data_IF_903704030051
#
_entry.id   IF_903704030051
#
_cell.length_a   1.000
_cell.length_b   1.000
_cell.length_c   1.000
_cell.angle_alpha   90.00
_cell.angle_beta   90.00
_cell.angle_gamma   90.00
#
_symmetry.space_group_name_H-M   'P 1'
#
loop_
_entity.id
_entity.type
_entity.pdbx_description
1 polymer ?
#
# COMPACT_ATOMS: atom_id res chain seq x y z
N UNK A 1 46.11 -62.92 -17.44
CA UNK A 1 46.42 -63.98 -16.22
C UNK A 1 46.61 -62.62 -15.04
N UNK A 2 45.68 -63.16 -13.71
CA UNK A 2 45.66 -61.38 -13.01
C UNK A 2 46.57 -61.89 -11.70
N UNK A 3 47.13 -60.32 -11.26
CA UNK A 3 48.10 -59.78 -10.68
C UNK A 3 47.58 -59.24 -9.37
N UNK A 4 47.48 -60.24 -8.08
CA UNK A 4 47.62 -59.55 -6.86
C UNK A 4 47.05 -58.35 -6.62
N UNK A 5 47.02 -57.95 -5.24
CA UNK A 5 46.24 -59.09 -4.27
C UNK A 5 45.43 -58.01 -3.00
N UNK A 6 45.33 -59.12 -1.76
CA UNK A 6 44.17 -58.83 -0.33
C UNK A 6 45.10 -57.39 -0.48
N UNK A 7 44.33 -56.07 0.78
CA UNK A 7 44.11 -56.32 2.16
C UNK A 7 43.73 -54.70 2.90
N UNK A 8 42.30 -54.92 3.57
CA UNK A 8 42.49 -54.36 4.60
C UNK A 8 42.21 -52.39 4.84
N UNK A 9 40.25 -52.16 4.91
CA UNK A 9 40.29 -51.40 6.21
C UNK A 9 40.44 -50.01 6.35
N UNK A 10 39.30 -49.17 5.81
CA UNK A 10 38.57 -47.89 6.34
C UNK A 10 37.44 -48.01 6.76
N UNK A 11 37.50 -47.36 8.15
CA UNK A 11 36.57 -46.49 8.85
C UNK A 11 35.36 -46.14 7.23
N UNK A 12 34.27 -46.19 7.36
CA UNK A 12 33.13 -45.08 6.91
C UNK A 12 32.67 -44.21 7.55
N UNK A 13 33.89 -42.77 7.16
CA UNK A 13 33.17 -41.96 8.72
C UNK A 13 31.96 -41.49 7.36
N UNK A 14 30.80 -40.61 7.69
CA UNK A 14 30.16 -39.91 7.01
C UNK A 14 30.31 -38.36 6.69
N UNK A 15 31.02 -38.53 4.99
CA UNK A 15 31.47 -36.81 4.64
C UNK A 15 29.96 -36.31 5.05
N UNK A 16 30.02 -35.72 5.79
CA UNK A 16 28.98 -34.40 6.04
C UNK A 16 29.44 -33.25 5.39
N UNK A 17 29.16 -32.83 4.19
CA UNK A 17 29.63 -32.23 2.96
C UNK A 17 28.19 -31.09 3.56
N UNK A 18 28.28 -30.56 4.64
CA UNK A 18 27.58 -29.67 4.96
C UNK A 18 28.55 -28.35 4.13
N UNK A 19 29.18 -27.92 2.89
CA UNK A 19 29.52 -27.49 2.83
C UNK A 19 29.25 -26.00 2.90
N UNK A 20 29.31 -25.15 3.95
CA UNK A 20 29.24 -23.74 4.36
C UNK A 20 29.07 -22.95 3.12
N UNK A 21 28.07 -22.68 2.46
CA UNK A 21 27.77 -21.93 1.29
C UNK A 21 27.98 -20.26 2.71
N UNK A 22 28.71 -19.75 1.16
CA UNK A 22 29.38 -18.56 1.98
C UNK A 22 28.46 -17.48 2.29
N UNK A 23 28.81 -17.07 3.53
CA UNK A 23 27.58 -15.93 3.75
C UNK A 23 27.35 -14.61 2.24
N UNK A 24 26.12 -14.41 2.28
CA UNK A 24 25.98 -13.68 1.19
C UNK A 24 26.58 -12.32 1.36
N UNK A 25 26.94 -12.06 0.52
CA UNK A 25 28.41 -10.34 0.40
C UNK A 25 26.80 -9.57 0.37
N UNK A 26 26.70 -8.88 0.93
CA UNK A 26 25.99 -7.44 0.63
C UNK A 26 26.61 -6.21 0.87
N UNK A 27 26.31 -5.66 -0.33
CA UNK A 27 26.52 -3.90 -0.48
C UNK A 27 25.72 -3.12 -0.28
N UNK A 28 25.49 -2.11 0.51
CA UNK A 28 24.80 -1.02 0.88
C UNK A 28 25.32 0.10 0.35
N UNK A 29 24.07 1.09 -0.55
CA UNK A 29 24.03 2.34 -0.83
C UNK A 29 24.79 3.26 0.25
N UNK A 30 25.33 3.59 -0.17
CA UNK A 30 26.07 5.09 0.94
C UNK A 30 25.20 6.19 0.74
N UNK A 31 25.57 7.02 1.70
CA UNK A 31 25.19 8.69 1.66
C UNK A 31 23.50 8.56 1.29
N UNK A 32 22.61 7.43 1.85
CA UNK A 32 21.28 7.44 1.34
C UNK A 32 20.37 7.53 2.77
N UNK A 33 19.42 7.69 2.77
CA UNK A 33 18.28 7.24 3.64
C UNK A 33 18.92 8.21 5.67
N UNK A 34 19.27 9.51 5.18
CA UNK A 34 19.37 9.72 6.84
C UNK A 34 18.19 10.37 7.30
N UNK A 35 18.53 9.99 9.01
CA UNK A 35 17.68 10.42 9.43
C UNK A 35 17.94 11.56 10.77
N UNK A 36 17.06 12.35 10.66
CA UNK A 36 17.19 13.43 11.57
C UNK A 36 15.90 13.54 13.05
N UNK A 37 16.12 13.73 14.24
CA UNK A 37 15.73 14.16 15.36
C UNK A 37 14.18 14.74 14.88
N UNK A 38 13.47 14.47 15.73
CA UNK A 38 12.58 15.20 15.99
C UNK A 38 11.10 15.06 15.41
N UNK A 39 11.27 13.91 14.86
CA UNK A 39 9.61 13.08 14.55
C UNK A 39 8.70 12.60 15.37
N UNK A 40 7.66 11.77 15.27
CA UNK A 40 6.55 11.51 16.06
C UNK A 40 6.36 10.18 15.61
N UNK A 41 5.97 9.14 16.32
CA UNK A 41 5.16 7.90 15.84
C UNK A 41 3.86 7.94 16.21
N UNK A 42 3.40 6.96 15.96
CA UNK A 42 1.51 7.04 16.30
C UNK A 42 1.49 6.97 18.08
N UNK A 43 2.75 5.98 18.20
CA UNK A 43 2.41 5.73 19.90
C UNK A 43 2.80 7.41 20.84
N UNK A 44 3.72 8.41 20.17
CA UNK A 44 3.76 9.36 20.85
C UNK A 44 2.45 10.82 20.90
N UNK A 45 1.94 10.46 19.43
CA UNK A 45 0.70 11.17 19.34
C UNK A 45 -0.43 10.53 20.48
N UNK A 46 -0.30 9.07 20.49
CA UNK A 46 -1.18 8.94 21.12
C UNK A 46 -1.19 8.68 22.59
N UNK A 47 0.50 8.92 23.30
CA UNK A 47 0.63 9.44 24.48
C UNK A 47 0.57 11.06 24.54
N UNK A 48 0.31 11.97 23.82
CA UNK A 48 0.59 13.26 24.19
C UNK A 48 -1.17 13.55 23.92
N UNK A 49 -1.97 12.85 23.38
CA UNK A 49 -3.59 13.43 23.08
C UNK A 49 -3.78 13.96 24.47
N UNK A 50 -5.35 13.98 24.51
CA UNK A 50 -6.00 15.37 25.57
C UNK A 50 -6.53 14.01 26.73
N UNK A 51 -6.00 12.50 26.41
CA UNK A 51 -6.21 11.60 27.89
C UNK A 51 -5.12 10.74 28.04
N UNK A 52 -3.35 11.52 27.78
CA UNK A 52 -2.27 11.21 28.37
C UNK A 52 -2.43 11.12 29.91
N UNK A 53 -3.50 11.95 30.83
CA UNK A 53 -2.65 11.78 32.29
C UNK A 53 -3.94 10.47 32.60
N UNK A 54 -5.40 10.47 31.89
CA UNK A 54 -6.14 9.55 32.13
C UNK A 54 -5.23 8.03 31.99
N UNK A 55 -4.91 7.72 30.57
CA UNK A 55 -4.31 6.67 30.36
C UNK A 55 -2.57 6.24 31.10
N UNK A 56 -2.29 7.16 32.13
CA UNK A 56 -1.27 6.67 33.16
C UNK A 56 -1.62 5.68 34.00
N UNK A 57 -2.72 6.05 34.40
CA UNK A 57 -3.62 4.98 35.76
C UNK A 57 -4.01 3.95 34.80
N UNK A 58 -4.84 4.17 33.38
CA UNK A 58 -5.98 3.43 32.53
C UNK A 58 -5.21 3.12 31.17
N UNK A 59 -4.53 2.37 30.88
CA UNK A 59 -4.01 2.56 29.35
C UNK A 59 -5.20 2.10 28.07
N UNK A 60 -6.45 1.72 28.57
CA UNK A 60 -7.35 1.63 28.19
C UNK A 60 -8.65 2.21 28.08
N UNK A 61 -8.40 3.78 28.44
CA UNK A 61 -8.77 4.80 28.19
C UNK A 61 -9.55 5.04 27.53
N UNK A 62 -10.42 5.83 26.41
CA UNK A 62 -11.60 6.06 27.28
C UNK A 62 -12.62 4.78 27.97
N UNK A 63 -12.29 3.82 27.76
CA UNK A 63 -12.62 2.63 28.37
C UNK A 63 -12.41 2.36 29.90
N UNK A 64 -13.37 1.96 30.83
CA UNK A 64 -12.99 1.56 32.15
C UNK A 64 -11.97 0.28 32.47
N UNK A 65 -11.72 -0.47 31.71
CA UNK A 65 -10.74 -1.71 31.77
C UNK A 65 -10.65 -1.99 30.41
N UNK A 66 -9.41 -3.23 30.17
CA UNK A 66 -9.13 -4.16 29.34
C UNK A 66 -10.41 -4.91 29.07
N UNK A 67 -11.04 -5.44 29.79
CA UNK A 67 -12.96 -6.17 28.86
C UNK A 67 -13.17 -5.00 28.60
N UNK A 68 -13.61 -4.28 29.54
CA UNK A 68 -14.33 -2.97 28.56
C UNK A 68 -13.94 -2.65 27.05
N UNK A 69 -12.88 -2.61 27.22
CA UNK A 69 -12.16 -2.08 25.52
C UNK A 69 -12.44 -3.19 24.59
N UNK A 70 -12.23 -4.67 24.95
CA UNK A 70 -12.17 -5.76 24.13
C UNK A 70 -13.54 -5.75 23.77
N UNK A 71 -14.85 -5.45 24.46
CA UNK A 71 -15.96 -5.72 24.33
C UNK A 71 -16.56 -4.88 23.22
N UNK A 72 -16.30 -3.48 23.63
CA UNK A 72 -16.61 -2.34 22.47
C UNK A 72 -16.02 -2.33 21.62
N UNK A 73 -14.86 -2.61 21.54
CA UNK A 73 -13.85 -3.43 20.00
C UNK A 73 -14.36 -4.53 19.41
N UNK A 74 -14.96 -5.10 19.90
CA UNK A 74 -16.09 -6.44 19.34
C UNK A 74 -17.12 -5.86 18.86
N UNK A 75 -18.05 -4.67 19.50
CA UNK A 75 -19.07 -4.30 19.06
C UNK A 75 -18.94 -3.66 17.80
N UNK A 76 -17.58 -2.34 17.77
CA UNK A 76 -17.40 -1.71 16.57
C UNK A 76 -17.01 -2.43 15.45
N UNK A 77 -17.09 -4.03 15.53
CA UNK A 77 -16.27 -4.98 14.64
C UNK A 77 -17.48 -5.40 14.45
N UNK A 78 -18.36 -6.04 14.84
CA UNK A 78 -19.73 -7.00 14.41
C UNK A 78 -20.81 -6.39 13.52
N UNK A 79 -20.51 -5.58 12.98
CA UNK A 79 -21.54 -4.88 11.71
C UNK A 79 -22.91 -4.97 12.26
N UNK A 80 -23.01 -4.96 13.93
CA UNK A 80 -24.69 -4.54 13.66
C UNK A 80 -24.73 -3.49 14.03
N UNK A 81 -25.95 -3.09 13.37
CA UNK A 81 -26.96 -1.74 13.30
C UNK A 81 -26.70 -0.74 15.11
N UNK A 82 -26.67 0.21 15.08
CA UNK A 82 -26.77 1.37 16.32
C UNK A 82 -27.98 0.32 16.91
N UNK A 83 -29.29 0.32 16.65
CA UNK A 83 -30.28 0.00 17.32
C UNK A 83 -30.34 -1.46 17.65
N UNK A 84 -29.75 -2.19 17.26
CA UNK A 84 -29.21 -3.78 17.37
C UNK A 84 -27.77 -3.38 18.99
N UNK A 85 -27.15 -2.54 18.56
CA UNK A 85 -26.18 -2.11 20.12
C UNK A 85 -26.98 -1.80 21.03
N UNK A 86 -28.12 -1.01 21.01
CA UNK A 86 -28.56 -0.47 21.69
C UNK A 86 -29.44 -1.38 22.71
N UNK A 87 -30.57 -2.43 21.63
CA UNK A 87 -30.88 -3.47 22.83
C UNK A 87 -30.15 -4.15 23.21
N UNK A 88 -29.16 -4.53 22.90
CA UNK A 88 -28.46 -5.57 23.67
C UNK A 88 -27.74 -4.71 25.19
N UNK A 89 -27.45 -3.43 24.57
CA UNK A 89 -27.03 -2.78 25.85
C UNK A 89 -28.18 -2.76 26.95
N UNK A 90 -29.48 -2.44 26.21
CA UNK A 90 -30.56 -2.52 27.32
C UNK A 90 -31.08 -3.89 27.93
N UNK A 91 -30.49 -5.44 27.75
CA UNK A 91 -30.12 -6.16 28.62
C UNK A 91 -29.76 -6.04 29.96
N UNK A 92 -30.62 -6.77 31.21
CA UNK A 92 -30.05 -6.53 32.51
C UNK A 92 -28.97 -7.24 32.60
N UNK A 93 -28.47 -7.41 31.88
CA UNK A 93 -26.75 -7.88 32.30
C UNK A 93 -25.43 -7.02 32.61
N UNK A 94 -25.28 -7.62 33.60
CA UNK A 94 -24.20 -6.72 34.60
C UNK A 94 -22.77 -6.71 34.04
N UNK A 95 -22.96 -6.09 33.22
CA UNK A 95 -21.31 -5.78 32.31
C UNK A 95 -20.60 -4.48 32.62
N UNK A 96 -21.62 -3.72 34.19
CA UNK A 96 -20.26 -3.05 34.32
C UNK A 96 -20.13 -1.65 32.96
N UNK A 97 -20.76 -1.35 32.17
CA UNK A 97 -20.30 -0.53 31.21
C UNK A 97 -20.06 0.71 31.16
N UNK A 98 -18.90 1.62 31.01
CA UNK A 98 -18.83 3.29 30.77
C UNK A 98 -19.44 3.90 29.97
N UNK A 99 -20.26 3.31 29.06
CA UNK A 99 -21.46 3.79 28.16
C UNK A 99 -22.77 3.02 27.95
N UNK A 100 -23.38 3.70 27.70
CA UNK A 100 -25.08 3.33 27.74
C UNK A 100 -25.80 3.34 26.48
N UNK A 101 -25.17 3.58 25.49
CA UNK A 101 -25.64 3.92 23.90
C UNK A 101 -24.53 3.32 23.05
N UNK A 102 -25.10 3.09 22.01
CA UNK A 102 -24.26 3.01 20.96
C UNK A 102 -23.45 4.62 20.34
N UNK A 103 -24.17 5.30 20.59
CA UNK A 103 -23.92 6.71 19.94
C UNK A 103 -22.98 6.93 21.14
N UNK A 104 -23.28 6.96 22.33
CA UNK A 104 -21.74 6.99 23.27
C UNK A 104 -20.87 5.98 23.17
N UNK A 105 -20.85 5.26 22.91
CA UNK A 105 -19.61 4.06 22.24
C UNK A 105 -19.14 4.75 21.07
N UNK A 106 -19.86 5.02 20.27
CA UNK A 106 -19.04 5.72 18.54
C UNK A 106 -18.55 6.86 19.06
N UNK A 107 -19.29 7.88 19.94
CA UNK A 107 -18.38 9.06 20.58
C UNK A 107 -17.06 9.10 21.44
N UNK A 108 -16.49 7.91 21.85
CA UNK A 108 -15.62 7.62 22.53
C UNK A 108 -14.19 7.17 21.77
N UNK A 109 -15.22 6.25 20.50
CA UNK A 109 -14.24 5.84 19.70
C UNK A 109 -13.60 6.82 18.88
N UNK A 110 -14.44 7.60 18.44
CA UNK A 110 -13.83 8.87 17.89
C UNK A 110 -13.22 10.12 18.46
N UNK A 111 -13.42 9.67 19.64
CA UNK A 111 -12.41 10.69 20.71
C UNK A 111 -10.77 10.26 20.95
N UNK A 112 -10.44 9.08 20.60
CA UNK A 112 -9.39 8.45 20.34
C UNK A 112 -8.48 9.23 18.92
N UNK A 113 -7.08 8.95 18.51
CA UNK A 113 -6.29 9.95 17.18
C UNK A 113 -6.87 9.16 16.33
N UNK A 114 -7.10 10.32 15.39
CA UNK A 114 -8.10 9.36 14.07
C UNK A 114 -6.89 9.43 12.69
N UNK A 115 -7.36 8.14 11.52
CA UNK A 115 -6.38 8.47 11.12
C UNK A 115 -6.73 9.71 9.76
N UNK A 116 -5.92 9.12 8.36
CA UNK A 116 -6.11 10.01 7.80
C UNK A 116 -7.48 10.08 7.21
N UNK A 117 -8.45 11.42 7.18
CA UNK A 117 -9.70 11.95 6.73
C UNK A 117 -10.30 11.50 5.29
N UNK A 118 -11.11 11.28 4.65
CA UNK A 118 -11.90 11.32 3.99
C UNK A 118 -12.22 12.54 3.24
N UNK A 119 -12.21 12.92 2.00
CA UNK A 119 -12.58 13.81 1.06
C UNK A 119 -13.06 13.47 0.10
N UNK A 120 -14.45 14.07 -0.15
CA UNK A 120 -14.96 13.95 -1.50
C UNK A 120 -14.93 15.10 -1.94
N UNK A 121 -14.66 14.78 -3.55
CA UNK A 121 -14.92 16.11 -4.19
C UNK A 121 -15.63 15.42 -5.77
N UNK A 122 -16.35 16.70 -6.23
CA UNK A 122 -16.84 16.26 -7.58
C UNK A 122 -16.04 16.21 -8.64
N UNK A 123 -16.42 15.69 -9.57
CA UNK A 123 -15.59 15.53 -10.92
C UNK A 123 -16.43 15.99 -12.13
N UNK A 124 -15.46 17.02 -12.76
CA UNK A 124 -16.61 17.55 -13.79
C UNK A 124 -15.89 16.86 -15.02
N UNK A 125 -17.34 16.27 -15.25
CA UNK A 125 -17.19 15.25 -16.82
C UNK A 125 -17.01 16.09 -18.21
N UNK A 126 -16.55 16.28 -19.40
CA UNK A 126 -16.79 16.33 -20.52
C UNK A 126 -17.79 16.15 -21.15
N UNK A 127 -18.60 14.71 -20.72
CA UNK A 127 -19.85 14.23 -21.35
C UNK A 127 -21.05 13.75 -20.24
N UNK A 128 -21.98 14.14 -20.59
CA UNK A 128 -23.31 13.97 -19.18
C UNK A 128 -23.20 12.90 -19.05
N UNK A 129 -23.72 12.34 -17.55
CA UNK A 129 -24.05 11.16 -16.97
C UNK A 129 -25.05 11.12 -16.20
N UNK A 130 -25.32 10.19 -15.97
CA UNK A 130 -27.16 10.04 -15.40
C UNK A 130 -27.23 10.57 -13.92
N UNK A 131 -25.99 10.75 -13.54
CA UNK A 131 -25.73 11.43 -12.02
C UNK A 131 -24.37 12.31 -11.47
N UNK A 132 -24.71 13.12 -11.32
CA UNK A 132 -22.98 13.84 -10.44
C UNK A 132 -22.09 12.59 -10.30
N UNK A 133 -20.58 12.50 -10.28
CA UNK A 133 -19.86 11.80 -10.16
C UNK A 133 -18.65 12.30 -9.35
N UNK A 134 -18.29 11.71 -8.47
CA UNK A 134 -17.50 12.16 -7.24
C UNK A 134 -16.28 10.99 -7.03
N UNK A 135 -15.24 11.30 -6.25
CA UNK A 135 -14.29 10.68 -6.48
C UNK A 135 -14.03 10.70 -4.48
N UNK A 136 -13.71 10.18 -3.91
CA UNK A 136 -13.80 9.28 -1.99
C UNK A 136 -12.49 8.87 -2.32
N UNK A 137 -11.66 10.26 -1.37
CA UNK A 137 -10.48 10.03 -0.96
C UNK A 137 -9.80 10.15 0.35
N UNK A 138 -8.72 9.75 0.62
CA UNK A 138 -8.07 10.21 1.72
C UNK A 138 -6.30 10.64 0.94
N UNK A 139 -5.81 12.08 2.16
CA UNK A 139 -4.77 12.37 1.18
C UNK A 139 -3.54 11.26 1.62
N UNK A 140 -2.57 11.08 0.74
CA UNK A 140 -1.75 10.00 0.22
C UNK A 140 -0.73 10.05 1.18
N UNK A 141 -0.32 11.32 1.24
CA UNK A 141 0.76 11.27 2.22
C UNK A 141 0.67 11.31 3.56
N UNK A 142 -0.43 11.77 4.16
CA UNK A 142 -1.07 11.35 5.46
C UNK A 142 -1.35 9.83 5.60
N UNK A 143 -1.50 8.66 4.34
CA UNK A 143 -1.60 7.53 4.44
C UNK A 143 -0.29 7.14 4.25
N UNK A 144 0.71 7.49 4.08
CA UNK A 144 2.22 6.90 3.88
C UNK A 144 2.86 7.09 4.86
N UNK A 145 2.32 8.00 6.37
CA UNK A 145 3.37 8.81 7.11
C UNK A 145 2.57 7.71 8.05
N UNK A 146 0.81 7.55 8.11
CA UNK A 146 0.21 6.55 9.04
C UNK A 146 1.15 4.96 9.09
N UNK A 147 1.78 4.46 7.48
CA UNK A 147 2.11 3.03 7.61
C UNK A 147 3.28 3.76 8.47
N UNK A 148 4.18 4.56 7.79
CA UNK A 148 5.93 4.68 7.80
C UNK A 148 6.09 5.32 9.58
N UNK A 149 5.07 5.58 10.40
CA UNK A 149 5.60 5.81 12.06
C UNK A 149 4.38 4.57 12.68
N UNK A 150 4.29 3.66 12.31
CA UNK A 150 3.50 2.23 12.88
C UNK A 150 4.83 2.12 13.67
N UNK A 151 4.48 1.25 14.84
CA UNK A 151 5.64 0.92 15.35
C UNK A 151 5.83 -0.76 15.15
N UNK A 152 4.68 -1.21 14.98
CA UNK A 152 4.63 -2.39 14.66
C UNK A 152 5.80 -3.12 12.89
N UNK A 153 5.90 -1.96 12.35
CA UNK A 153 7.08 -2.01 11.13
C UNK A 153 8.13 -1.47 11.58
N UNK A 154 8.98 -1.06 12.40
CA UNK A 154 10.11 -1.24 13.19
C UNK A 154 11.09 -1.56 12.78
N UNK A 155 10.97 -3.13 13.14
CA UNK A 155 11.74 -4.16 12.59
C UNK A 155 11.49 -4.71 11.26
N UNK A 156 10.76 -4.34 10.70
CA UNK A 156 9.91 -4.85 9.05
C UNK A 156 9.73 -4.34 8.02
N UNK A 157 11.03 -2.67 8.34
CA UNK A 157 11.21 -1.89 7.23
C UNK A 157 12.74 -1.51 6.59
N UNK A 158 12.76 -1.57 5.82
CA UNK A 158 14.17 -1.39 5.31
C UNK A 158 13.94 -0.08 4.45
N UNK A 159 15.47 0.72 4.65
CA UNK A 159 15.04 2.14 3.67
C UNK A 159 16.62 2.16 3.13
N UNK A 160 17.85 1.49 2.85
CA UNK A 160 18.70 1.50 2.19
C UNK A 160 18.43 0.48 1.45
N UNK A 161 18.97 0.66 -0.12
CA UNK A 161 18.72 -0.20 -1.11
C UNK A 161 20.31 -0.76 -1.20
N UNK A 162 20.18 -2.04 -1.71
CA UNK A 162 21.40 -3.02 -1.02
C UNK A 162 21.37 -3.70 -2.08
N UNK A 163 22.76 -4.33 -2.38
CA UNK A 163 23.08 -5.76 -3.66
C UNK A 163 23.68 -6.21 -2.66
N UNK A 164 22.83 -8.14 -3.10
CA UNK A 164 22.92 -9.16 -2.49
C UNK A 164 23.53 -10.20 -3.42
N UNK A 165 24.88 -11.03 -2.93
CA UNK A 165 25.47 -11.57 -3.51
C UNK A 165 25.53 -13.33 -2.68
N UNK A 166 25.37 -14.48 -3.81
CA UNK A 166 25.90 -15.43 -3.00
C UNK A 166 27.25 -15.63 -2.44
N UNK A 167 28.24 -14.68 -2.77
CA UNK A 167 29.43 -14.54 -2.34
C UNK A 167 30.11 -13.68 -1.96
N UNK A 168 31.26 -13.11 -1.44
CA UNK A 168 32.09 -12.06 -2.44
C UNK A 168 33.27 -12.00 -3.33
N UNK A 169 32.61 -12.82 -4.12
CA UNK A 169 33.00 -13.10 -5.72
C UNK A 169 31.92 -12.34 -6.23
N UNK A 170 30.89 -11.97 -6.01
CA UNK A 170 29.78 -11.24 -6.59
C UNK A 170 29.20 -11.99 -7.54
N UNK A 171 29.37 -13.69 -7.91
CA UNK A 171 29.37 -14.67 -9.03
C UNK A 171 27.47 -14.36 -9.30
N UNK A 172 26.58 -14.77 -8.34
CA UNK A 172 25.55 -14.53 -8.39
C UNK A 172 24.77 -13.70 -7.67
N UNK A 173 23.16 -13.23 -8.46
CA UNK A 173 22.62 -11.63 -7.64
C UNK A 173 21.56 -12.78 -7.19
N UNK A 174 21.47 -11.85 -5.72
CA UNK A 174 20.41 -12.31 -4.79
C UNK A 174 19.13 -10.76 -5.22
N UNK A 175 17.92 -11.33 -5.31
CA UNK A 175 16.68 -10.71 -5.22
C UNK A 175 15.63 -10.46 -4.34
N UNK A 176 15.88 -10.56 -3.38
CA UNK A 176 14.75 -10.66 -1.69
C UNK A 176 13.33 -9.72 -1.81
N UNK A 177 14.15 -8.62 -1.56
CA UNK A 177 12.73 -7.21 -1.41
C UNK A 177 13.05 -6.37 -2.64
N UNK A 178 12.43 -5.62 -2.58
CA UNK A 178 12.08 -4.28 -3.07
C UNK A 178 13.65 -3.22 -3.55
N UNK A 179 14.20 -3.32 -2.32
CA UNK A 179 15.34 -2.66 -2.02
C UNK A 179 16.75 -3.39 -2.34
N UNK A 180 16.22 -4.76 -3.20
CA UNK A 180 17.40 -5.52 -3.58
C UNK A 180 17.33 -5.01 -4.71
N UNK A 181 16.23 -4.66 -5.50
CA UNK A 181 16.86 -5.04 -7.11
C UNK A 181 17.17 -3.52 -7.48
N UNK A 182 17.73 -3.72 -8.58
CA UNK A 182 18.79 -2.83 -9.37
C UNK A 182 17.94 -1.56 -9.68
N UNK A 183 16.70 -1.05 -10.39
CA UNK A 183 15.73 -0.38 -10.18
C UNK A 183 15.89 0.43 -8.93
N UNK A 184 15.69 0.16 -7.83
CA UNK A 184 15.14 0.60 -6.47
C UNK A 184 16.71 1.49 -6.14
N UNK A 185 18.13 0.85 -6.57
CA UNK A 185 19.45 1.18 -7.01
C UNK A 185 19.60 2.43 -7.56
N UNK A 186 18.72 2.37 -8.72
CA UNK A 186 19.47 3.56 -9.57
C UNK A 186 17.97 4.87 -9.57
N UNK A 187 16.49 4.64 -8.52
CA UNK A 187 16.17 5.20 -8.09
C UNK A 187 16.93 6.33 -7.47
N UNK A 188 17.56 5.51 -6.60
CA UNK A 188 18.26 6.05 -5.08
C UNK A 188 19.36 7.18 -5.78
N UNK A 189 20.13 6.53 -6.83
CA UNK A 189 20.75 7.30 -7.48
C UNK A 189 20.82 8.28 -8.15
N UNK A 190 19.31 8.64 -8.23
CA UNK A 190 18.78 9.89 -9.04
C UNK A 190 18.27 10.99 -7.88
N UNK A 191 18.46 10.63 -7.07
CA UNK A 191 17.57 11.53 -5.49
C UNK A 191 18.99 12.38 -4.70
N UNK A 192 18.89 13.13 -4.32
CA UNK A 192 19.80 14.01 -3.73
C UNK A 192 20.33 13.37 -2.25
N UNK A 193 21.51 13.70 -2.08
CA UNK A 193 22.13 12.89 -0.75
C UNK A 193 21.17 12.87 0.19
N UNK A 194 21.29 12.08 1.21
CA UNK A 194 20.91 11.98 2.63
C UNK A 194 19.17 11.21 2.27
N UNK A 195 18.55 11.49 0.52
CA UNK A 195 17.55 11.19 0.85
C UNK A 195 16.93 9.74 0.80
N UNK A 196 15.71 9.25 1.24
CA UNK A 196 15.23 8.42 1.56
C UNK A 196 13.97 8.02 0.51
N UNK A 197 14.51 7.02 -0.34
CA UNK A 197 13.15 6.44 -1.49
C UNK A 197 12.51 5.31 -0.79
N UNK A 198 11.44 6.15 -1.17
CA UNK A 198 10.00 5.46 -0.17
C UNK A 198 8.83 4.57 -1.22
N UNK A 199 8.99 3.74 -1.81
CA UNK A 199 8.54 2.90 -2.82
C UNK A 199 6.96 2.53 -2.62
N UNK A 200 6.22 3.54 -3.73
CA UNK A 200 4.60 3.75 -3.58
C UNK A 200 4.11 2.22 -4.03
N UNK A 201 3.43 1.18 -3.13
CA UNK A 201 2.57 0.34 -4.03
C UNK A 201 1.32 0.91 -3.80
N UNK A 202 0.61 0.51 -5.21
CA UNK A 202 -0.76 0.76 -5.26
C UNK A 202 -1.69 -0.62 -5.68
N UNK A 203 -2.93 -0.81 -5.05
CA UNK A 203 -3.43 -1.91 -5.50
C UNK A 203 -5.30 -1.51 -5.66
N UNK A 204 -5.68 -2.03 -7.46
CA UNK A 204 -6.66 -1.56 -7.45
C UNK A 204 -7.29 -2.76 -7.64
N UNK A 205 -8.56 -3.14 -7.17
CA UNK A 205 -9.53 -4.15 -7.87
C UNK A 205 -10.66 -4.03 -7.68
N UNK A 206 -11.53 -4.42 -8.68
CA UNK A 206 -13.03 -4.08 -9.21
C UNK A 206 -13.86 -4.46 -8.33
N UNK A 207 -14.10 -4.44 -6.91
CA UNK A 207 -15.12 -5.40 -5.79
C UNK A 207 -16.39 -4.90 -6.15
N UNK A 208 -17.71 -5.37 -5.87
CA UNK A 208 -18.72 -5.54 -5.21
C UNK A 208 -19.04 -5.21 -4.04
N UNK A 209 -19.27 -3.58 -3.37
CA UNK A 209 -19.46 -3.09 -2.48
C UNK A 209 -20.35 -3.49 -1.47
N UNK A 210 -22.12 -3.71 -2.22
CA UNK A 210 -22.82 -4.44 -1.31
C UNK A 210 -23.71 -4.89 -2.41
N UNK A 211 -24.57 -6.24 -1.92
CA UNK A 211 -25.61 -6.44 -3.15
C UNK A 211 -26.67 -6.32 -1.90
N UNK A 212 -27.05 -4.95 -0.61
CA UNK A 212 -28.05 -5.08 0.35
C UNK A 212 -28.46 -2.86 0.47
N UNK A 213 -27.52 -2.60 -0.50
CA UNK A 213 -28.17 -0.75 -0.99
C UNK A 213 -28.24 -0.18 -2.11
N UNK A 214 -28.57 -0.82 -3.53
CA UNK A 214 -28.70 -0.87 -4.49
C UNK A 214 -27.33 -0.91 -5.04
N UNK A 215 -27.25 -1.64 -5.43
CA UNK A 215 -26.36 -2.14 -7.09
C UNK A 215 -25.07 -1.40 -7.12
N UNK A 216 -24.46 -0.69 -6.18
CA UNK A 216 -23.41 0.65 -6.07
C UNK A 216 -22.13 -0.13 -5.84
N UNK A 217 -21.87 -0.29 -7.02
CA UNK A 217 -20.18 -0.88 -7.57
C UNK A 217 -19.09 0.41 -7.04
N UNK A 218 -18.05 0.22 -6.22
CA UNK A 218 -16.81 0.58 -6.18
C UNK A 218 -15.78 -0.02 -6.31
N UNK A 219 -15.00 0.79 -6.63
CA UNK A 219 -13.64 0.50 -7.07
C UNK A 219 -12.55 0.81 -6.03
N UNK A 220 -12.11 0.04 -5.26
CA UNK A 220 -11.55 0.59 -3.95
C UNK A 220 -10.06 0.41 -4.87
N UNK A 221 -9.22 1.79 -4.51
CA UNK A 221 -8.29 2.20 -4.47
C UNK A 221 -6.72 1.95 -2.74
N UNK A 222 -6.40 0.84 -3.18
CA UNK A 222 -5.13 0.54 -1.70
C UNK A 222 -3.99 0.83 -1.82
N UNK A 223 -3.27 1.75 -1.13
CA UNK A 223 -2.27 2.21 -0.96
C UNK A 223 -1.13 1.45 0.27
N UNK A 224 0.08 1.00 0.05
CA UNK A 224 1.27 0.57 0.82
C UNK A 224 2.49 1.03 0.36
N UNK A 225 3.46 0.80 1.56
CA UNK A 225 4.97 1.09 0.98
C UNK A 225 5.55 -0.57 1.00
N UNK A 226 6.75 -0.48 -0.45
CA UNK A 226 7.24 -1.02 -0.84
C UNK A 226 8.45 -1.42 -0.25
N UNK A 227 8.69 -0.78 0.72
CA UNK A 227 9.99 -0.75 2.08
C UNK A 227 9.47 -1.46 3.02
N UNK A 228 8.60 -2.08 3.58
CA UNK A 228 7.90 -2.90 4.31
C UNK A 228 8.32 -4.68 3.45
N UNK A 229 9.00 -4.99 4.71
CA UNK A 229 9.13 -6.84 4.28
C UNK A 229 8.01 -7.68 3.54
N UNK A 230 8.08 -7.72 2.32
CA UNK A 230 6.56 -8.26 1.46
C UNK A 230 6.07 -9.36 2.36
N UNK A 231 6.63 -10.59 3.25
CA UNK A 231 5.86 -11.38 3.84
C UNK A 231 5.10 -10.40 5.30
N UNK A 232 5.42 -9.75 5.51
CA UNK A 232 5.01 -8.86 6.39
C UNK A 232 3.40 -8.12 5.64
N UNK A 233 3.98 -7.22 4.79
CA UNK A 233 2.72 -6.42 3.92
C UNK A 233 1.94 -7.14 3.40
N UNK A 234 1.75 -8.54 2.82
CA UNK A 234 0.72 -9.64 2.20
C UNK A 234 0.23 -10.29 3.08
N UNK A 235 0.41 -9.90 4.27
CA UNK A 235 -0.44 -10.04 5.78
C UNK A 235 -1.99 -9.49 6.19
N UNK A 236 -2.77 -9.74 5.64
CA UNK A 236 -4.12 -9.29 5.85
C UNK A 236 -3.75 -8.85 7.25
N UNK A 237 -3.99 -9.46 8.70
CA UNK A 237 -3.79 -8.68 9.71
C UNK A 237 -2.52 -7.70 10.68
N UNK A 238 -2.00 -7.57 9.42
CA UNK A 238 -0.78 -6.63 9.63
C UNK A 238 -0.67 -5.55 9.12
N UNK A 239 -2.44 -5.14 8.25
CA UNK A 239 -2.38 -3.57 7.96
C UNK A 239 -1.75 -2.78 6.96
N UNK A 240 -0.66 -3.49 6.72
CA UNK A 240 -0.33 -2.96 5.56
C UNK A 240 -0.30 -2.21 4.36
N UNK A 241 -1.94 -2.38 3.90
CA UNK A 241 -2.75 -1.61 3.20
C UNK A 241 -3.73 -0.90 3.78
N UNK A 242 -3.67 0.34 3.47
CA UNK A 242 -4.30 1.74 3.61
C UNK A 242 -5.40 1.76 2.38
N UNK A 243 -6.96 1.57 2.85
CA UNK A 243 -7.37 1.83 1.57
C UNK A 243 -7.85 3.69 1.15
N UNK A 244 -6.90 3.92 0.27
CA UNK A 244 -6.97 5.38 -0.61
C UNK A 244 -7.92 5.56 -0.96
N UNK A 245 -8.89 5.30 -1.68
CA UNK A 245 -9.62 5.91 -2.30
C UNK A 245 -11.03 5.20 -3.03
N UNK A 246 -11.88 5.59 -3.23
CA UNK A 246 -13.00 5.09 -3.97
C UNK A 246 -13.12 5.76 -5.49
N UNK A 247 -12.26 4.96 -6.45
CA UNK A 247 -12.46 5.04 -7.98
C UNK A 247 -14.30 5.65 -8.34
N UNK A 248 -14.41 6.88 -9.32
CA UNK A 248 -16.09 7.01 -9.58
C UNK A 248 -16.25 5.72 -10.49
N UNK A 249 -17.46 5.21 -10.56
CA UNK A 249 -18.03 4.85 -11.65
C UNK A 249 -19.55 5.28 -12.33
N UNK A 250 -18.97 6.14 -13.25
CA UNK A 250 -19.90 6.78 -13.81
C UNK A 250 -20.72 6.29 -15.30
N UNK A 251 -22.15 6.73 -15.09
CA UNK A 251 -23.03 5.84 -15.96
C UNK A 251 -23.57 7.08 -17.25
N UNK A 252 -22.64 6.87 -18.19
CA UNK A 252 -22.58 7.98 -19.67
C UNK A 252 -23.84 7.56 -20.31
N UNK A 253 -24.37 8.58 -20.95
CA UNK A 253 -25.87 8.56 -21.34
C UNK A 253 -25.27 8.69 -23.04
N UNK A 254 -23.68 8.60 -23.09
CA UNK A 254 -23.64 8.06 -24.49
C UNK A 254 -24.19 7.00 -25.60
N UNK A 255 -24.57 6.56 -26.39
CA UNK A 255 -25.25 5.38 -27.13
C UNK A 255 -24.52 4.22 -27.22
N UNK A 256 -23.53 5.07 -27.84
CA UNK A 256 -22.48 3.97 -28.13
C UNK A 256 -21.69 3.23 -26.92
N UNK A 257 -21.92 1.99 -26.21
CA UNK A 257 -20.95 1.42 -25.64
C UNK A 257 -19.55 1.88 -25.31
N UNK A 258 -19.20 1.55 -26.41
CA UNK A 258 -17.11 1.69 -27.16
C UNK A 258 -17.02 3.08 -25.81
N UNK A 259 -17.49 3.69 -26.10
CA UNK A 259 -17.39 5.22 -25.70
C UNK A 259 -17.64 5.31 -24.64
N UNK A 260 -18.73 4.76 -23.70
CA UNK A 260 -19.07 4.72 -22.74
C UNK A 260 -17.64 4.24 -21.46
N UNK A 261 -17.24 3.33 -22.32
CA UNK A 261 -16.00 2.46 -21.47
C UNK A 261 -14.88 3.56 -21.39
N UNK A 262 -14.63 3.91 -22.94
CA UNK A 262 -13.13 5.24 -23.15
C UNK A 262 -13.62 6.70 -22.41
N UNK A 263 -14.56 6.69 -22.22
CA UNK A 263 -15.25 8.05 -21.33
C UNK A 263 -14.74 7.45 -19.30
N UNK A 264 -15.66 6.38 -19.34
CA UNK A 264 -15.26 5.59 -18.02
C UNK A 264 -14.08 5.50 -18.01
N UNK A 265 -12.72 5.27 -18.48
CA UNK A 265 -11.39 4.69 -18.60
C UNK A 265 -10.81 6.15 -18.54
N UNK A 266 -11.30 7.32 -19.24
CA UNK A 266 -10.90 8.72 -19.17
C UNK A 266 -11.06 9.33 -17.59
N UNK A 267 -12.29 9.24 -17.25
CA UNK A 267 -12.78 9.52 -15.73
C UNK A 267 -11.70 8.84 -14.84
N UNK A 268 -11.68 8.00 -14.92
CA UNK A 268 -10.48 6.78 -13.22
C UNK A 268 -9.31 7.99 -13.76
N UNK A 269 -8.29 8.22 -14.65
CA UNK A 269 -7.45 9.02 -14.80
C UNK A 269 -7.26 9.99 -14.78
N UNK A 270 -8.35 10.82 -14.76
CA UNK A 270 -8.93 12.15 -13.78
C UNK A 270 -8.74 12.04 -12.48
N UNK A 271 -9.54 11.22 -11.95
CA UNK A 271 -9.46 10.68 -10.71
C UNK A 271 -8.47 10.47 -10.06
N UNK A 272 -7.85 9.69 -10.46
CA UNK A 272 -6.07 9.17 -10.09
C UNK A 272 -5.27 10.11 -10.00
N UNK A 273 -5.39 11.49 -10.79
CA UNK A 273 -4.49 12.12 -11.23
C UNK A 273 -4.54 13.30 -9.87
N UNK A 274 -6.11 13.42 -9.25
CA UNK A 274 -6.37 14.25 -8.55
C UNK A 274 -5.81 13.44 -7.13
N UNK A 275 -6.26 12.27 -6.80
CA UNK A 275 -5.59 11.86 -5.68
C UNK A 275 -4.13 11.00 -5.66
N UNK A 276 -3.80 11.38 -6.45
CA UNK A 276 -2.27 11.01 -6.47
C UNK A 276 -1.24 12.00 -6.56
N UNK A 277 -2.26 13.34 -6.60
CA UNK A 277 -1.30 14.59 -7.17
C UNK A 277 -0.13 14.45 -5.99
N UNK A 278 -0.51 14.68 -4.29
CA UNK A 278 0.35 14.88 -3.17
C UNK A 278 1.71 13.85 -3.15
N UNK A 279 1.49 12.74 -4.20
CA UNK A 279 2.67 11.87 -4.38
C UNK A 279 3.22 11.88 -5.08
N UNK A 280 3.30 12.39 -6.15
CA UNK A 280 3.84 13.22 -7.96
C UNK A 280 4.74 14.31 -6.95
N UNK A 281 3.90 15.35 -6.29
CA UNK A 281 4.94 16.65 -6.04
C UNK A 281 6.14 15.85 -5.19
N UNK A 282 5.77 14.98 -3.78
CA UNK A 282 6.59 14.42 -2.74
C UNK A 282 7.71 13.67 -3.81
N UNK A 283 7.19 12.82 -4.94
CA UNK A 283 8.32 12.47 -5.76
C UNK A 283 9.13 13.41 -6.88
N UNK A 284 8.66 14.83 -7.10
CA UNK A 284 9.88 16.18 -7.47
C UNK A 284 10.51 16.36 -6.72
N UNK A 285 9.91 17.00 -5.37
CA UNK A 285 10.56 18.02 -4.65
C UNK A 285 11.20 17.00 -2.97
N UNK A 286 10.81 16.06 -2.86
CA UNK A 286 10.92 15.42 -1.66
C UNK A 286 9.72 15.73 -0.02
N UNK A 287 9.44 15.04 0.43
CA UNK A 287 8.36 15.61 1.54
C UNK A 287 9.27 14.85 3.39
N UNK A 288 9.39 15.63 3.92
CA UNK A 288 9.68 14.98 5.38
C UNK A 288 8.80 14.11 5.93
N UNK A 289 9.02 13.29 6.37
CA UNK A 289 8.50 12.19 7.42
C UNK A 289 9.13 11.37 8.08
N UNK A 290 7.92 11.26 9.21
CA UNK A 290 8.53 10.14 10.62
C UNK A 290 8.36 8.75 9.87
N UNK A 291 9.77 8.38 10.47
CA UNK A 291 9.85 7.17 10.77
C UNK A 291 9.29 6.11 12.05
N UNK A 292 9.19 4.88 11.61
CA UNK A 292 8.93 3.93 13.23
C UNK A 292 8.97 4.54 14.45
N UNK A 293 10.65 4.39 14.23
CA UNK A 293 11.53 5.37 15.43
C UNK A 293 11.04 6.45 16.44
N UNK A 294 10.61 7.32 15.34
CA UNK A 294 9.83 8.68 15.30
C UNK A 294 11.18 10.10 15.41
N UNK A 295 12.01 9.56 14.04
CA UNK A 295 13.00 10.42 13.19
C UNK A 295 12.23 10.77 12.32
N UNK A 296 12.98 11.84 11.86
CA UNK A 296 12.37 12.59 10.62
C UNK A 296 13.22 11.80 9.63
N UNK A 297 12.70 11.93 8.00
CA UNK A 297 13.82 11.61 6.62
C UNK A 297 12.94 12.19 5.79
N UNK A 298 13.79 12.80 5.45
CA UNK A 298 13.77 13.58 3.82
C UNK A 298 13.33 12.31 2.12
N UNK A 299 11.99 11.95 2.82
CA UNK A 299 11.48 11.56 1.69
C UNK A 299 11.12 11.54 0.08
N UNK A 300 11.26 10.75 -0.93
CA UNK A 300 10.94 10.65 -2.69
C UNK A 300 9.94 9.51 -2.44
N UNK A 301 8.80 9.49 -3.12
CA UNK A 301 7.69 8.71 -2.94
C UNK A 301 7.46 8.31 -4.75
N UNK A 302 8.49 7.89 -5.70
CA UNK A 302 7.99 7.40 -6.67
C UNK A 302 7.34 5.59 -6.34
N UNK A 303 6.30 5.87 -7.69
CA UNK A 303 5.94 4.31 -7.73
C UNK A 303 6.42 3.00 -8.15
N UNK A 304 6.45 2.18 -7.53
CA UNK A 304 7.34 1.10 -7.35
C UNK A 304 6.52 -0.52 -7.69
N UNK A 305 5.23 -0.40 -7.59
CA UNK A 305 4.77 -1.05 -8.10
C UNK A 305 2.87 -1.02 -8.17
N UNK A 306 2.02 -1.53 -8.85
CA UNK A 306 0.42 -1.60 -9.24
C UNK A 306 0.31 -2.76 -9.21
N UNK A 307 -0.53 -2.74 -8.23
CA UNK A 307 -1.21 -4.17 -8.22
C UNK A 307 -2.30 -4.25 -8.80
N UNK A 308 -2.94 -5.03 -9.80
CA UNK A 308 -4.04 -4.64 -10.51
C UNK A 308 -4.32 -6.19 -11.20
N UNK A 309 -5.44 -6.95 -11.88
CA UNK A 309 -5.85 -7.49 -12.86
C UNK A 309 -5.90 -7.30 -14.43
N UNK A 310 -5.42 -7.90 -15.26
CA UNK A 310 -5.48 -7.86 -16.45
C UNK A 310 -6.43 -6.61 -17.52
N UNK A 311 -7.40 -6.51 -17.65
CA UNK A 311 -8.25 -5.34 -17.49
C UNK A 311 -7.74 -4.50 -16.87
N UNK A 312 -7.84 -3.79 -15.84
CA UNK A 312 -7.16 -2.93 -15.20
C UNK A 312 -6.02 -2.60 -15.02
N UNK A 313 -4.55 -3.41 -15.85
CA UNK A 313 -3.42 -2.98 -16.03
C UNK A 313 -3.47 -2.27 -17.26
N UNK A 314 -4.39 -3.10 -18.27
CA UNK A 314 -4.50 -2.12 -19.74
C UNK A 314 -5.17 -0.92 -19.62
N UNK A 315 -6.61 -0.79 -18.52
CA UNK A 315 -6.42 0.47 -18.48
C UNK A 315 -5.66 1.29 -17.82
N UNK A 316 -4.97 1.37 -16.90
CA UNK A 316 -3.85 1.88 -16.26
C UNK A 316 -2.60 2.52 -17.48
N UNK A 317 -2.37 1.43 -18.05
CA UNK A 317 -1.39 1.55 -19.13
C UNK A 317 -1.75 2.16 -20.24
N UNK A 318 -3.29 2.79 -20.43
CA UNK A 318 -3.60 2.85 -21.57
C UNK A 318 -3.80 2.53 -23.12
N UNK A 319 -3.29 1.19 -22.48
CA UNK A 319 -3.15 0.11 -23.80
C UNK A 319 -4.27 -0.68 -24.10
N UNK A 320 -5.62 -0.11 -23.40
CA UNK A 320 -6.74 -1.12 -23.05
C UNK A 320 -7.54 -0.50 -25.13
N UNK A 321 -7.29 -1.57 -25.90
CA UNK A 321 -7.86 -1.71 -27.13
C UNK A 321 -6.86 -2.14 -28.36
N UNK A 322 -6.64 -2.96 -28.72
CA UNK A 322 -5.51 -3.50 -30.11
C UNK A 322 -6.11 -2.55 -31.12
N UNK A 323 -7.30 -2.44 -31.26
CA UNK A 323 -8.23 -2.42 -32.56
C UNK A 323 -8.12 -0.30 -32.67
N UNK A 324 -8.04 0.20 -31.13
CA UNK A 324 -7.86 1.45 -31.21
C UNK A 324 -6.38 1.77 -31.15
N UNK A 325 -5.55 1.22 -31.07
CA UNK A 325 -4.13 1.36 -31.05
C UNK A 325 -4.00 1.59 -32.76
N UNK A 326 -4.40 0.88 -33.26
CA UNK A 326 -4.08 0.48 -34.78
C UNK A 326 -4.67 2.10 -35.68
N UNK A 327 -6.12 2.41 -35.17
CA UNK A 327 -6.66 3.82 -35.90
C UNK A 327 -5.81 4.79 -35.17
N UNK A 328 -5.06 4.75 -33.92
CA UNK A 328 -4.54 5.96 -33.52
C UNK A 328 -3.16 6.40 -33.61
N UNK A 329 -2.40 4.77 -34.13
CA UNK A 329 -0.78 5.08 -34.38
C UNK A 329 -1.07 5.69 -35.93
N UNK A 330 -1.46 6.24 -36.75
CA UNK A 330 -2.11 6.97 -37.56
C UNK A 330 -1.93 8.98 -37.28
N UNK A 331 -2.27 8.58 -35.87
CA UNK A 331 -2.43 10.29 -35.39
C UNK A 331 -1.46 10.37 -34.10
N UNK A 332 -0.57 9.38 -33.99
CA UNK A 332 0.31 9.52 -32.65
C UNK A 332 0.10 9.84 -31.23
N UNK A 333 -1.77 9.49 -30.51
CA UNK A 333 -2.22 9.54 -29.61
C UNK A 333 -2.34 8.50 -28.84
N UNK A 334 -2.22 8.47 -27.92
CA UNK A 334 -2.78 7.63 -26.50
C UNK A 334 -4.26 7.45 -26.39
N UNK A 335 -5.04 6.55 -25.92
CA UNK A 335 -5.96 6.45 -25.70
C UNK A 335 -6.67 7.42 -24.37
N UNK A 336 -6.05 7.46 -23.77
CA UNK A 336 -5.83 7.97 -22.33
C UNK A 336 -4.62 9.30 -23.17
N UNK A 337 -5.46 11.27 -23.11
CA UNK A 337 -4.64 11.94 -23.44
C UNK A 337 -3.29 11.93 -22.58
N UNK A 338 -3.56 11.62 -20.88
CA UNK A 338 -2.80 12.30 -19.86
C UNK A 338 -3.27 10.98 -19.07
N UNK A 339 -1.80 9.91 -19.23
CA UNK A 339 -1.84 8.84 -18.17
C UNK A 339 -1.31 9.38 -16.67
N UNK A 340 -1.95 8.24 -15.39
CA UNK A 340 -1.70 9.51 -14.35
C UNK A 340 -0.39 9.14 -13.64
N UNK A 341 0.35 8.33 -14.33
CA UNK A 341 1.62 8.15 -14.15
C UNK A 341 2.94 8.67 -14.86
N UNK A 342 2.22 9.53 -15.82
CA UNK A 342 3.19 10.37 -16.71
C UNK A 342 4.20 11.74 -16.36
N UNK A 343 3.38 12.72 -15.32
CA UNK A 343 4.19 13.55 -14.44
C UNK A 343 4.64 13.28 -12.83
N UNK A 344 4.74 11.53 -12.96
CA UNK A 344 5.02 10.77 -11.74
C UNK A 344 6.83 10.52 -11.73
N UNK A 345 7.80 11.54 -11.40
CA UNK A 345 8.95 11.21 -11.43
C UNK A 345 9.33 9.60 -11.01
N UNK A 346 10.49 9.07 -11.49
CA UNK A 346 10.71 7.53 -11.36
C UNK A 346 9.44 6.76 -11.47
N UNK A 347 8.91 6.65 -12.54
CA UNK A 347 7.39 6.17 -11.92
C UNK A 347 6.28 5.46 -13.26
N UNK A 348 7.53 5.03 -14.40
CA UNK A 348 7.61 4.37 -15.20
C UNK A 348 7.27 2.61 -15.24
N UNK A 349 5.30 2.57 -15.82
CA UNK A 349 4.42 1.12 -15.62
C UNK A 349 5.72 0.20 -16.64
N UNK A 350 6.55 0.84 -17.29
CA UNK A 350 7.23 -0.39 -18.24
C UNK A 350 8.37 -1.27 -16.86
N UNK A 351 8.47 -0.56 -15.92
CA UNK A 351 9.47 -0.96 -14.75
C UNK A 351 8.91 -1.95 -13.99
N UNK A 352 7.23 -2.19 -13.95
CA UNK A 352 6.65 -2.95 -13.12
C UNK A 352 5.35 -3.32 -13.03
N UNK A 353 4.71 -3.12 -14.39
CA UNK A 353 3.90 -3.66 -15.06
C UNK A 353 4.05 -4.75 -16.15
N UNK A 354 4.26 -5.93 -15.10
CA UNK A 354 4.91 -7.25 -16.36
C UNK A 354 3.69 -7.32 -16.99
N UNK A 355 3.66 -7.41 -18.09
CA UNK A 355 2.36 -7.79 -19.45
C UNK A 355 2.50 -9.29 -18.97
N UNK A 356 1.22 -10.04 -18.19
CA UNK A 356 1.19 -11.33 -18.14
C UNK A 356 1.39 -11.94 -19.77
N UNK A 357 2.85 -12.13 -20.11
CA UNK A 357 2.94 -13.42 -21.25
C UNK A 357 2.20 -14.57 -21.36
N UNK A 358 1.94 -14.88 -19.65
CA UNK A 358 1.08 -16.65 -20.47
C UNK A 358 0.01 -16.34 -20.76
N UNK A 359 -1.17 -15.02 -20.64
CA UNK A 359 -2.27 -15.15 -21.34
C UNK A 359 -1.84 -14.25 -22.36
N UNK A 360 -0.73 -13.57 -23.11
CA UNK A 360 -0.54 -13.02 -24.06
C UNK A 360 -0.50 -14.10 -24.87
N UNK A 361 0.32 -15.24 -24.85
CA UNK A 361 0.99 -16.47 -25.97
C UNK A 361 -0.26 -17.23 -26.07
N UNK A 362 -1.38 -17.50 -25.25
CA UNK A 362 -2.31 -18.58 -25.22
C UNK A 362 -3.78 -17.58 -25.70
N UNK A 363 -3.45 -17.39 -27.03
CA UNK A 363 -4.90 -17.30 -27.37
C UNK A 363 -5.34 -17.41 -29.25
#
# INVERSE_FOLDING_TARGET
MDVFPDHDGRSSTPFDDRQHDPDPYVEAYEGCAEAFPGGETFMDQFRRDQYAEQRRENIYFPWASKQEWAFALWLLRSRLSMAAIDRLLSLEINLALSFRSAKELRTRAEALPSGPRWVCEALTTEHPTKEPTYVFYRNPIECLQTLLSHPLFESHISFVPRKIWTSAAKICRIYDEWLSGDLAWSMQEALPQGATLLGVVLSSDKTNISVMSGNRMAHPLLISLANIDAHLRSKASAHAYLLLGLLPIAKFTHKTTRVRSLLQDRLVHQALNIVLSPLKIAASVGVMMSDPRGNLRYCFTPLAAWIADTPEESLLAGTAMKNFLKAMRRFQLNGVVEPCWNPWPLSDPSNFLAPEVLHHFHR
#
